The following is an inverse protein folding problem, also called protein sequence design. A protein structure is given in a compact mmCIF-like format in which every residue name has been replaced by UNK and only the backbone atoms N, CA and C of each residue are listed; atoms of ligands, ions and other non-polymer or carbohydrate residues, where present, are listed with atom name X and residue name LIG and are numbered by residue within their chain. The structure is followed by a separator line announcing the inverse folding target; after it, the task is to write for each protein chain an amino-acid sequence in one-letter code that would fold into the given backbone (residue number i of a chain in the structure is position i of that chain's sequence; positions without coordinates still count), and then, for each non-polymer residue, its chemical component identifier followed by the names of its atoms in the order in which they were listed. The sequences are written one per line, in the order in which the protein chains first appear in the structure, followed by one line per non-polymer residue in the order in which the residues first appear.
data_IF_673253632188
#
_entry.id   IF_673253632188
#
_cell.length_a   1.000
_cell.length_b   1.000
_cell.length_c   1.000
_cell.angle_alpha   90.00
_cell.angle_beta   90.00
_cell.angle_gamma   90.00
#
_symmetry.space_group_name_H-M   'P 1'
#
loop_
_entity.id
_entity.type
_entity.pdbx_description
1 polymer ?
#
# COMPACT_ATOMS: atom_id res chain seq x y z
N UNK A 1 28.27 -20.16 -16.68
CA UNK A 1 27.44 -20.85 -15.65
C UNK A 1 26.42 -20.74 -16.02
N UNK A 2 25.15 -21.08 -16.70
CA UNK A 2 24.07 -20.82 -17.34
C UNK A 2 23.01 -21.75 -16.26
N UNK A 3 21.93 -20.77 -15.75
CA UNK A 3 20.81 -20.79 -14.87
C UNK A 3 20.28 -20.55 -15.48
N UNK A 4 19.11 -21.68 -15.75
CA UNK A 4 17.50 -21.43 -16.19
C UNK A 4 16.86 -20.93 -15.03
N UNK A 5 15.55 -20.20 -15.09
CA UNK A 5 14.39 -20.56 -13.75
C UNK A 5 13.12 -20.82 -14.07
N UNK A 6 12.74 -21.69 -13.82
CA UNK A 6 11.28 -22.50 -14.50
C UNK A 6 10.46 -22.28 -13.31
N UNK A 7 9.25 -21.88 -14.18
CA UNK A 7 8.28 -21.55 -13.21
C UNK A 7 6.98 -22.54 -13.19
N UNK A 8 7.16 -23.30 -14.33
CA UNK A 8 6.82 -24.52 -14.63
C UNK A 8 6.99 -25.32 -15.98
N UNK A 9 7.15 -26.39 -15.62
CA UNK A 9 7.86 -27.21 -17.16
C UNK A 9 6.95 -28.37 -17.07
N UNK A 10 6.60 -29.13 -18.47
CA UNK A 10 6.27 -30.49 -18.42
C UNK A 10 7.22 -31.49 -19.62
N UNK A 11 6.82 -32.67 -19.67
CA UNK A 11 7.72 -33.28 -20.62
C UNK A 11 6.68 -34.35 -21.05
N UNK A 12 5.80 -34.26 -22.03
CA UNK A 12 5.28 -34.98 -22.73
C UNK A 12 3.80 -34.90 -22.13
N UNK A 13 3.49 -33.30 -21.70
CA UNK A 13 2.45 -32.72 -21.67
C UNK A 13 2.10 -33.31 -19.66
N UNK A 14 2.99 -34.19 -18.96
CA UNK A 14 2.97 -34.18 -17.26
C UNK A 14 4.03 -33.48 -17.01
N UNK A 15 3.29 -32.83 -15.97
CA UNK A 15 4.23 -32.08 -14.94
C UNK A 15 5.34 -32.29 -14.39
N UNK A 16 6.59 -31.94 -14.47
CA UNK A 16 8.06 -32.00 -14.27
C UNK A 16 7.91 -31.45 -12.88
N UNK A 17 8.05 -32.22 -11.88
CA UNK A 17 8.06 -31.77 -10.84
C UNK A 17 9.35 -32.17 -9.97
N UNK A 18 9.59 -31.20 -8.55
CA UNK A 18 10.88 -31.85 -7.54
C UNK A 18 10.79 -33.29 -7.06
N UNK A 19 11.69 -34.09 -7.37
CA UNK A 19 11.42 -35.86 -6.51
C UNK A 19 11.16 -35.81 -4.94
N UNK A 20 11.44 -35.17 -4.64
CA UNK A 20 11.23 -34.58 -3.31
C UNK A 20 10.08 -34.06 -2.51
N UNK A 21 9.66 -33.09 -2.85
CA UNK A 21 8.41 -32.17 -2.95
C UNK A 21 7.59 -32.21 -3.34
N UNK A 22 7.74 -32.23 -4.67
CA UNK A 22 6.27 -32.16 -5.93
C UNK A 22 6.48 -30.76 -6.38
N UNK A 23 7.54 -29.66 -5.58
CA UNK A 23 7.49 -28.47 -6.43
C UNK A 23 7.54 -28.35 -7.51
N UNK A 24 6.81 -27.91 -8.56
CA UNK A 24 6.83 -27.01 -9.97
C UNK A 24 7.96 -26.07 -10.50
N UNK A 25 7.85 -25.38 -9.18
CA UNK A 25 8.74 -23.90 -9.83
C UNK A 25 10.51 -24.54 -8.95
N UNK A 26 11.59 -24.34 -9.81
CA UNK A 26 13.00 -24.79 -9.86
C UNK A 26 13.97 -24.01 -10.18
N UNK A 27 15.50 -24.13 -10.60
CA UNK A 27 16.09 -23.44 -11.29
C UNK A 27 17.03 -25.14 -12.00
N UNK A 28 17.28 -24.58 -13.08
CA UNK A 28 18.43 -25.89 -13.68
C UNK A 28 19.86 -25.13 -13.87
N UNK A 29 20.47 -25.79 -13.19
CA UNK A 29 22.04 -24.40 -12.98
C UNK A 29 22.99 -25.68 -13.65
N UNK A 30 23.53 -25.45 -15.38
CA UNK A 30 24.34 -25.85 -16.43
C UNK A 30 26.34 -25.24 -16.04
N UNK A 31 26.91 -26.24 -15.39
CA UNK A 31 28.18 -25.57 -15.54
C UNK A 31 29.30 -26.23 -16.28
N UNK A 32 29.54 -25.78 -17.05
CA UNK A 32 30.87 -25.89 -17.87
C UNK A 32 30.74 -25.19 -19.54
N UNK A 33 31.62 -25.67 -20.32
CA UNK A 33 31.41 -25.71 -21.75
C UNK A 33 31.10 -26.16 -23.02
N UNK A 34 31.34 -28.00 -22.25
CA UNK A 34 30.78 -28.95 -22.74
C UNK A 34 29.03 -29.33 -23.34
N UNK A 35 28.29 -29.19 -24.09
CA UNK A 35 27.25 -29.20 -23.87
C UNK A 35 26.49 -30.74 -23.66
N UNK A 36 27.25 -31.61 -23.63
CA UNK A 36 26.39 -33.07 -22.70
C UNK A 36 26.77 -32.93 -21.53
N UNK A 37 27.25 -32.01 -20.79
CA UNK A 37 27.45 -32.14 -19.49
C UNK A 37 25.87 -32.05 -18.67
N UNK A 38 25.93 -32.82 -17.78
CA UNK A 38 24.75 -32.57 -16.97
C UNK A 38 24.31 -31.68 -16.19
N UNK A 39 22.96 -31.15 -16.21
CA UNK A 39 22.92 -29.95 -15.20
C UNK A 39 22.19 -30.38 -13.47
N UNK A 40 22.25 -29.51 -13.02
CA UNK A 40 21.72 -29.56 -11.55
C UNK A 40 20.35 -28.99 -11.29
N UNK A 41 19.27 -29.74 -10.81
CA UNK A 41 18.11 -29.23 -10.35
C UNK A 41 18.09 -28.49 -9.29
N UNK A 42 17.87 -27.03 -8.99
CA UNK A 42 17.29 -26.77 -7.29
C UNK A 42 16.06 -26.27 -7.32
N UNK A 43 14.95 -27.11 -6.13
CA UNK A 43 13.62 -26.45 -6.14
C UNK A 43 13.99 -24.67 -4.97
N UNK A 44 12.40 -24.67 -5.47
CA UNK A 44 12.07 -23.67 -4.48
C UNK A 44 12.06 -24.02 -2.84
N UNK A 45 12.34 -24.92 -2.88
CA UNK A 45 11.82 -25.74 -0.74
C UNK A 45 13.42 -25.71 -1.13
N UNK A 46 14.50 -25.54 -1.51
CA UNK A 46 16.11 -25.64 -1.46
C UNK A 46 16.25 -27.30 -1.09
N UNK A 47 15.67 -28.07 -2.02
CA UNK A 47 15.91 -29.66 -2.57
C UNK A 47 16.69 -29.78 -3.77
N UNK A 48 17.64 -30.16 -3.95
CA UNK A 48 18.79 -30.27 -5.04
C UNK A 48 19.35 -31.52 -5.95
N UNK A 49 18.57 -32.06 -6.84
CA UNK A 49 18.95 -33.25 -7.54
C UNK A 49 19.95 -33.40 -8.67
N UNK A 50 20.48 -34.33 -9.03
CA UNK A 50 20.69 -34.00 -10.29
C UNK A 50 19.63 -34.57 -11.46
N UNK A 51 19.64 -33.72 -12.98
CA UNK A 51 18.85 -34.25 -13.89
C UNK A 51 19.85 -34.98 -15.10
N UNK A 52 19.52 -35.99 -14.99
CA UNK A 52 20.33 -36.78 -16.01
C UNK A 52 19.81 -36.66 -17.69
N UNK A 53 18.10 -36.21 -18.19
CA UNK A 53 17.96 -35.45 -19.03
C UNK A 53 18.30 -34.71 -19.73
N UNK A 54 18.56 -33.87 -18.89
CA UNK A 54 18.59 -32.30 -19.47
C UNK A 54 19.73 -32.22 -19.43
N UNK A 55 20.64 -31.34 -20.50
CA UNK A 55 22.20 -30.65 -20.36
C UNK A 55 22.64 -29.68 -20.88
N UNK A 56 23.29 -29.42 -20.52
CA UNK A 56 23.74 -27.61 -20.73
C UNK A 56 23.31 -27.52 -22.10
N UNK A 57 23.57 -28.19 -23.42
CA UNK A 57 23.06 -27.90 -24.78
C UNK A 57 21.59 -28.02 -24.56
N UNK A 58 20.58 -28.36 -24.11
CA UNK A 58 19.35 -28.36 -24.09
C UNK A 58 18.85 -26.99 -23.44
N UNK A 59 19.87 -26.60 -21.91
CA UNK A 59 19.03 -25.34 -21.32
C UNK A 59 19.79 -24.58 -22.69
N UNK A 60 20.29 -24.09 -23.27
CA UNK A 60 20.83 -23.18 -24.71
C UNK A 60 19.78 -23.05 -25.33
N UNK A 61 19.38 -24.43 -25.83
CA UNK A 61 18.03 -24.73 -26.50
C UNK A 61 17.20 -24.01 -26.05
N UNK A 62 16.24 -23.97 -25.09
CA UNK A 62 15.33 -23.54 -23.73
C UNK A 62 15.73 -22.30 -24.37
N UNK A 63 17.10 -21.58 -23.64
CA UNK A 63 16.94 -20.04 -24.32
C UNK A 63 16.76 -19.71 -25.44
N UNK A 64 17.72 -20.52 -26.45
CA UNK A 64 17.08 -20.15 -28.17
C UNK A 64 15.74 -20.26 -28.13
N UNK A 65 15.10 -21.16 -27.95
CA UNK A 65 13.73 -21.04 -28.73
C UNK A 65 12.84 -20.68 -27.58
N UNK A 66 12.93 -19.75 -26.64
CA UNK A 66 12.40 -19.02 -25.81
C UNK A 66 11.49 -17.98 -26.44
N UNK A 67 10.01 -17.84 -25.91
CA UNK A 67 9.35 -16.60 -26.72
C UNK A 67 10.09 -15.12 -26.68
N UNK A 68 10.84 -15.00 -25.31
CA UNK A 68 11.23 -14.00 -24.56
C UNK A 68 10.26 -12.81 -24.48
N UNK A 69 10.38 -12.03 -23.64
CA UNK A 69 9.62 -11.13 -22.72
C UNK A 69 9.44 -10.00 -23.12
N UNK A 70 8.75 -9.25 -23.51
CA UNK A 70 9.06 -8.08 -23.96
C UNK A 70 8.38 -6.62 -22.89
N UNK A 71 7.19 -7.22 -22.61
CA UNK A 71 6.66 -6.47 -21.20
C UNK A 71 5.75 -6.74 -20.26
N UNK A 72 5.43 -6.84 -18.65
CA UNK A 72 5.49 -7.33 -17.50
C UNK A 72 4.67 -8.26 -17.66
N UNK A 73 3.62 -8.05 -18.61
CA UNK A 73 2.32 -9.08 -18.42
C UNK A 73 2.99 -9.88 -19.13
N UNK A 74 3.62 -10.21 -20.46
CA UNK A 74 4.06 -11.22 -21.25
C UNK A 74 4.37 -12.52 -20.52
N UNK A 75 4.16 -13.75 -20.75
CA UNK A 75 4.62 -15.17 -20.21
C UNK A 75 5.94 -15.25 -21.16
N UNK A 76 6.96 -16.11 -21.08
CA UNK A 76 8.46 -16.44 -21.18
C UNK A 76 8.15 -18.03 -21.65
N UNK A 77 7.58 -18.01 -22.76
CA UNK A 77 7.48 -19.94 -22.50
C UNK A 77 8.68 -20.37 -23.74
N UNK A 78 8.30 -21.71 -23.53
CA UNK A 78 9.91 -22.67 -24.27
C UNK A 78 8.76 -24.10 -24.98
N UNK A 79 9.26 -24.48 -25.62
CA UNK A 79 8.94 -25.47 -26.49
C UNK A 79 9.94 -26.14 -26.95
N UNK A 80 10.62 -27.64 -26.28
CA UNK A 80 11.49 -28.18 -27.52
C UNK A 80 11.34 -29.38 -27.48
N UNK A 81 11.99 -30.28 -28.32
CA UNK A 81 12.18 -31.59 -28.51
C UNK A 81 13.31 -32.46 -28.22
N UNK A 82 13.64 -33.03 -27.28
CA UNK A 82 14.85 -33.88 -26.62
C UNK A 82 14.66 -35.38 -26.47
N UNK A 83 15.56 -36.17 -27.76
CA UNK A 83 15.37 -37.63 -27.30
C UNK A 83 14.19 -37.92 -27.87
N UNK A 84 12.77 -37.24 -28.13
CA UNK A 84 11.24 -37.61 -28.72
C UNK A 84 10.64 -37.28 -27.84
N UNK A 85 11.05 -36.74 -26.43
CA UNK A 85 9.93 -36.15 -25.77
C UNK A 85 9.73 -34.64 -25.92
N UNK A 86 8.80 -34.02 -25.65
CA UNK A 86 8.60 -33.01 -25.97
C UNK A 86 8.29 -31.96 -24.74
N UNK A 87 9.37 -31.34 -24.32
CA UNK A 87 9.82 -30.47 -23.30
C UNK A 87 8.94 -28.92 -23.21
N UNK A 88 8.23 -28.72 -22.58
CA UNK A 88 7.18 -27.32 -22.70
C UNK A 88 7.24 -26.87 -21.07
N UNK A 89 7.19 -25.16 -21.26
CA UNK A 89 7.16 -24.82 -19.83
C UNK A 89 6.91 -23.25 -19.75
N UNK A 90 7.23 -22.71 -18.46
CA UNK A 90 7.19 -21.36 -18.35
C UNK A 90 8.19 -20.62 -17.90
N UNK A 91 9.01 -20.00 -18.27
CA UNK A 91 10.07 -19.74 -17.63
C UNK A 91 9.77 -18.56 -16.56
N UNK A 92 10.70 -18.49 -15.08
CA UNK A 92 10.56 -17.32 -14.59
C UNK A 92 10.41 -15.94 -15.04
N UNK A 93 9.98 -15.17 -14.98
CA UNK A 93 10.34 -13.99 -15.29
C UNK A 93 11.53 -13.17 -14.98
N UNK A 94 12.46 -12.43 -16.07
CA UNK A 94 13.47 -12.04 -15.70
C UNK A 94 13.30 -10.52 -16.15
N UNK A 95 13.57 -9.68 -14.74
CA UNK A 95 13.46 -7.94 -14.71
C UNK A 95 13.75 -7.13 -15.93
N UNK A 96 12.68 -7.05 -16.49
CA UNK A 96 12.78 -6.43 -17.64
C UNK A 96 12.65 -4.43 -17.49
N UNK A 97 13.43 -3.93 -18.45
CA UNK A 97 13.39 -2.02 -18.32
C UNK A 97 12.22 -1.93 -17.99
N UNK A 98 11.01 -2.36 -18.48
CA UNK A 98 9.36 -2.28 -18.12
C UNK A 98 9.18 -1.97 -17.22
N UNK A 99 9.21 -3.19 -16.50
CA UNK A 99 8.84 -3.23 -14.93
C UNK A 99 10.11 -2.61 -13.85
N UNK A 100 10.84 -2.12 -14.54
CA UNK A 100 11.77 -1.22 -13.54
C UNK A 100 10.50 0.40 -13.66
N UNK A 101 10.71 0.58 -15.04
CA UNK A 101 9.75 1.86 -15.70
C UNK A 101 8.12 1.91 -14.40
N UNK A 102 7.29 0.65 -14.83
CA UNK A 102 6.45 0.65 -13.44
C UNK A 102 6.46 0.36 -12.53
N UNK A 103 7.75 -0.02 -11.73
CA UNK A 103 8.36 0.16 -10.09
C UNK A 103 8.54 1.42 -9.80
N UNK A 104 9.21 2.22 -10.93
CA UNK A 104 9.30 3.68 -10.63
C UNK A 104 8.19 4.60 -10.32
N UNK A 105 7.34 4.37 -11.81
CA UNK A 105 6.03 4.82 -11.71
C UNK A 105 5.11 4.88 -10.79
N UNK A 106 5.19 3.64 -9.71
CA UNK A 106 4.59 3.25 -8.63
C UNK A 106 4.65 4.32 -7.26
N UNK A 107 6.30 3.92 -7.42
CA UNK A 107 7.27 4.42 -6.32
C UNK A 107 7.16 5.87 -6.21
N UNK A 108 7.10 6.98 -7.45
CA UNK A 108 6.93 8.03 -7.44
C UNK A 108 5.35 8.46 -7.15
N UNK A 109 4.33 7.53 -8.05
CA UNK A 109 3.10 8.27 -7.24
C UNK A 109 2.69 7.85 -5.69
N UNK A 110 3.33 6.95 -5.20
CA UNK A 110 2.88 6.57 -4.06
C UNK A 110 3.84 7.11 -2.80
N UNK A 111 4.96 7.64 -2.78
CA UNK A 111 6.11 7.95 -2.00
C UNK A 111 6.26 9.31 -2.29
N UNK A 112 6.88 10.11 -3.87
CA UNK A 112 8.02 11.06 -3.84
C UNK A 112 5.94 11.59 -4.00
N UNK A 113 5.59 12.08 -4.57
CA UNK A 113 3.88 12.57 -5.33
C UNK A 113 3.40 13.62 -3.93
N UNK A 114 3.02 12.57 -3.02
CA UNK A 114 2.72 13.07 -1.68
C UNK A 114 3.39 13.64 -1.04
N UNK A 115 4.61 13.38 -0.64
CA UNK A 115 5.48 13.87 -0.38
C UNK A 115 5.69 15.37 -0.25
N UNK A 116 6.04 15.76 -1.98
CA UNK A 116 5.96 16.67 -2.16
C UNK A 116 4.91 17.77 -2.24
N UNK A 117 3.65 17.04 -2.66
CA UNK A 117 2.51 17.89 -2.68
C UNK A 117 2.23 18.33 -1.01
N UNK A 118 2.63 17.97 0.16
CA UNK A 118 2.69 17.98 1.71
C UNK A 118 3.30 19.53 1.79
N UNK A 119 4.92 18.98 1.07
CA UNK A 119 5.86 20.56 1.04
C UNK A 119 5.24 21.49 0.62
N UNK A 120 4.67 21.42 -0.59
CA UNK A 120 3.97 22.61 -1.84
C UNK A 120 2.80 23.22 -1.06
N UNK A 121 2.15 22.56 -0.66
CA UNK A 121 0.84 23.05 0.28
C UNK A 121 1.33 23.73 1.87
N UNK A 122 2.36 23.05 2.42
CA UNK A 122 2.83 23.74 3.92
C UNK A 122 3.75 24.86 3.24
N UNK A 123 4.31 25.24 2.49
CA UNK A 123 5.13 26.34 2.00
C UNK A 123 3.55 27.95 1.51
N UNK A 124 2.58 27.09 0.75
CA UNK A 124 1.49 27.82 0.05
C UNK A 124 1.01 28.31 1.37
N UNK A 125 0.41 27.66 2.53
CA UNK A 125 -0.13 28.05 4.12
C UNK A 125 1.00 28.83 4.55
N UNK A 126 2.33 28.67 4.69
CA UNK A 126 3.34 29.61 5.17
C UNK A 126 3.03 30.82 4.86
N UNK A 127 3.16 31.33 3.46
CA UNK A 127 2.64 32.80 2.67
C UNK A 127 1.44 33.04 2.99
N UNK A 128 0.10 32.34 2.73
CA UNK A 128 -1.45 32.57 3.19
C UNK A 128 -2.07 32.61 4.48
N UNK A 129 -1.49 32.18 5.40
CA UNK A 129 -1.98 32.26 6.83
C UNK A 129 -1.91 33.57 7.31
N UNK A 130 -0.59 34.34 6.70
CA UNK A 130 -0.49 35.75 7.97
C UNK A 130 -1.09 36.52 7.11
N UNK A 131 -1.37 36.16 5.66
CA UNK A 131 -2.43 36.79 4.92
C UNK A 131 -3.77 37.16 5.34
N UNK A 132 -4.78 35.87 5.50
CA UNK A 132 -5.36 35.52 5.96
C UNK A 132 -6.16 36.12 7.58
N UNK A 133 -4.61 35.43 8.55
CA UNK A 133 -4.46 36.21 9.82
C UNK A 133 -5.21 37.66 9.74
N UNK A 134 -4.30 38.17 9.12
CA UNK A 134 -4.39 40.04 9.15
C UNK A 134 -5.78 40.17 8.42
N UNK A 135 -6.61 39.90 7.55
CA UNK A 135 -7.55 39.80 7.35
C UNK A 135 -9.26 39.75 8.05
N UNK A 136 -8.62 38.76 9.09
CA UNK A 136 -9.46 38.35 10.17
C UNK A 136 -9.45 39.21 11.41
N UNK A 137 -7.98 39.79 11.68
CA UNK A 137 -8.12 40.49 12.74
C UNK A 137 -8.24 42.04 12.31
N UNK A 138 -8.37 42.39 11.20
CA UNK A 138 -9.14 43.52 10.37
C UNK A 138 -10.44 43.48 10.98
N UNK A 139 -10.89 41.93 9.93
CA UNK A 139 -12.46 41.95 9.84
C UNK A 139 -13.20 41.87 11.40
N UNK A 140 -12.19 41.34 12.26
CA UNK A 140 -12.72 41.26 14.07
C UNK A 140 -12.52 43.07 14.19
N UNK A 141 -11.41 43.34 14.34
CA UNK A 141 -11.63 44.89 14.65
C UNK A 141 -12.68 45.73 14.12
N UNK A 142 -13.21 45.72 12.93
CA UNK A 142 -14.02 45.89 12.37
C UNK A 142 -15.74 45.83 13.02
N UNK A 143 -15.58 44.44 13.32
CA UNK A 143 -16.92 44.12 13.96
C UNK A 143 -17.11 44.60 15.73
N UNK A 144 -15.76 44.66 16.40
CA UNK A 144 -15.50 45.45 17.44
C UNK A 144 -15.75 46.71 17.61
N UNK A 145 -15.26 47.52 16.47
CA UNK A 145 -15.57 48.78 16.01
C UNK A 145 -17.06 49.08 15.65
N UNK A 146 -17.24 48.21 15.10
CA UNK A 146 -19.13 48.61 14.76
C UNK A 146 -20.09 48.31 16.02
N UNK A 147 -19.65 47.27 16.71
CA UNK A 147 -20.09 47.08 18.11
C UNK A 147 -19.99 48.05 18.76
N UNK A 148 -19.04 48.97 18.97
CA UNK A 148 -18.65 49.77 19.85
C UNK A 148 -19.96 50.98 19.83
N UNK A 149 -19.34 51.04 18.71
CA UNK A 149 -20.44 52.26 17.95
C UNK A 149 -22.22 52.06 17.71
N UNK A 150 -22.39 50.91 18.19
CA UNK A 150 -23.72 50.78 18.26
C UNK A 150 -24.28 50.37 19.40
N UNK A 151 -23.35 49.59 20.35
CA UNK A 151 -23.77 49.73 21.78
C UNK A 151 -24.08 51.30 22.54
N UNK A 152 -22.91 52.40 22.24
CA UNK A 152 -23.25 53.64 22.71
C UNK A 152 -22.26 54.26 23.86
N UNK A 153 -21.36 53.69 23.89
CA UNK A 153 -20.62 53.50 25.22
C UNK A 153 -21.03 53.14 26.89
N UNK A 154 -22.78 52.21 26.53
CA UNK A 154 -22.23 52.47 27.67
C UNK A 154 -21.50 51.28 29.06
N UNK A 155 -21.46 52.04 29.81
CA UNK A 155 -20.59 51.13 30.89
C UNK A 155 -21.79 49.90 31.11
N UNK A 156 -21.31 48.68 31.41
CA UNK A 156 -21.67 47.59 31.52
C UNK A 156 -22.38 47.02 32.95
N UNK A 157 -23.57 47.47 32.75
CA UNK A 157 -25.25 47.43 33.65
C UNK A 157 -24.14 46.06 34.83
N UNK A 158 -23.88 46.67 35.91
CA UNK A 158 -23.46 46.29 36.67
C UNK A 158 -24.22 45.40 37.89
N UNK A 159 -26.07 45.32 37.62
CA UNK A 159 -26.94 44.41 37.54
C UNK A 159 -27.08 43.18 36.77
N UNK A 160 -26.28 42.95 35.72
CA UNK A 160 -26.46 42.36 34.41
C UNK A 160 -25.73 40.99 34.89
N UNK A 161 -25.84 39.90 35.57
CA UNK A 161 -25.49 38.53 35.94
C UNK A 161 -25.62 37.72 34.19
N UNK A 162 -24.48 37.58 33.67
CA UNK A 162 -24.28 36.96 32.57
C UNK A 162 -25.15 35.67 32.34
N UNK A 163 -25.94 35.08 31.81
CA UNK A 163 -26.19 33.40 32.21
C UNK A 163 -25.40 32.46 32.68
N UNK A 164 -25.04 31.91 33.40
CA UNK A 164 -24.15 30.80 33.41
C UNK A 164 -24.06 30.16 32.22
N UNK A 165 -22.60 30.46 31.03
CA UNK A 165 -21.95 29.90 30.08
C UNK A 165 -21.83 28.61 30.81
N UNK A 166 -22.75 27.36 30.04
CA UNK A 166 -22.96 25.52 30.55
C UNK A 166 -21.19 25.14 29.76
N UNK A 167 -20.31 25.17 30.65
CA UNK A 167 -19.03 24.94 30.22
C UNK A 167 -18.81 23.52 29.52
N UNK A 168 -19.95 22.82 29.31
CA UNK A 168 -19.94 21.68 27.89
C UNK A 168 -20.80 22.07 26.97
N UNK A 169 -19.98 21.64 25.95
CA UNK A 169 -20.49 21.33 24.60
C UNK A 169 -22.15 21.11 24.16
N UNK A 170 -22.73 21.92 23.49
CA UNK A 170 -24.24 21.39 23.31
C UNK A 170 -24.13 20.00 23.20
N UNK A 171 -25.09 19.39 23.60
CA UNK A 171 -25.51 17.47 23.91
C UNK A 171 -24.91 17.23 24.79
N UNK A 172 -24.37 17.41 25.59
CA UNK A 172 -23.45 16.95 27.19
C UNK A 172 -25.18 16.97 27.74
N UNK A 173 -25.50 15.58 28.35
CA UNK A 173 -26.52 14.85 29.13
C UNK A 173 -25.92 14.32 30.47
N UNK A 174 -26.24 15.49 31.75
CA UNK A 174 -25.85 14.36 32.75
C UNK A 174 -24.50 14.07 32.50
N UNK A 175 -23.20 14.63 32.10
CA UNK A 175 -21.82 14.07 32.05
C UNK A 175 -20.93 13.40 30.79
N UNK A 176 -22.49 12.91 29.93
CA UNK A 176 -22.33 12.25 29.03
C UNK A 176 -22.82 12.73 27.52
N UNK A 177 -21.66 12.66 26.60
CA UNK A 177 -22.58 12.05 25.31
C UNK A 177 -22.67 10.88 24.79
N UNK A 178 -23.85 11.07 24.04
CA UNK A 178 -24.04 10.15 23.35
C UNK A 178 -23.86 10.24 22.25
N UNK A 179 -23.10 9.11 21.45
CA UNK A 179 -22.73 9.10 20.44
C UNK A 179 -23.77 7.98 19.87
N UNK A 180 -24.41 8.26 18.63
CA UNK A 180 -24.95 6.99 18.00
C UNK A 180 -23.23 6.05 16.73
N UNK A 181 -23.31 4.81 17.03
CA UNK A 181 -22.50 4.23 16.30
C UNK A 181 -23.11 2.92 15.39
N UNK A 182 -22.40 3.23 14.12
CA UNK A 182 -22.75 1.71 13.20
C UNK A 182 -21.96 0.78 13.53
N UNK A 183 -20.80 0.40 14.08
CA UNK A 183 -19.54 -0.33 14.68
C UNK A 183 -20.16 -1.48 15.57
N UNK A 184 -20.35 -2.68 15.14
CA UNK A 184 -21.44 -3.37 15.91
C UNK A 184 -22.76 -3.37 16.65
N UNK A 185 -23.45 -3.01 15.38
CA UNK A 185 -24.92 -3.16 15.50
C UNK A 185 -25.51 -4.62 15.55
N UNK A 186 -26.68 -5.24 16.67
CA UNK A 186 -26.88 -6.28 16.40
C UNK A 186 -28.14 -5.93 15.35
N UNK A 187 -28.52 -6.69 14.24
CA UNK A 187 -29.02 -6.24 12.86
C UNK A 187 -29.96 -5.72 13.38
N UNK A 188 -30.31 -4.61 12.79
CA UNK A 188 -31.91 -3.71 12.88
C UNK A 188 -31.75 -2.57 14.57
N UNK A 189 -30.67 -2.50 14.92
CA UNK A 189 -30.80 -1.51 15.81
C UNK A 189 -29.45 -0.24 15.66
N UNK A 190 -29.63 0.51 15.84
CA UNK A 190 -28.25 2.05 15.99
C UNK A 190 -27.87 1.84 17.33
N UNK A 191 -26.52 1.38 17.19
CA UNK A 191 -25.84 1.32 18.63
C UNK A 191 -25.53 2.56 19.10
N UNK A 192 -25.70 2.93 20.52
CA UNK A 192 -25.14 4.42 21.04
C UNK A 192 -24.23 4.06 21.85
N UNK A 193 -22.70 5.00 21.93
CA UNK A 193 -21.77 4.77 22.92
C UNK A 193 -21.95 6.51 23.55
N UNK A 194 -21.73 5.97 25.00
CA UNK A 194 -22.04 7.23 25.62
C UNK A 194 -20.21 7.26 26.32
N UNK A 195 -19.74 8.58 25.59
CA UNK A 195 -18.38 9.05 26.13
C UNK A 195 -18.44 10.08 27.19
N UNK A 196 -17.56 9.86 28.31
CA UNK A 196 -18.01 11.44 29.52
C UNK A 196 -17.79 12.24 28.90
N UNK A 197 -18.15 13.35 29.52
CA UNK A 197 -17.94 14.50 29.68
C UNK A 197 -16.38 14.96 29.90
N UNK A 198 -15.74 15.28 29.40
CA UNK A 198 -14.20 15.59 29.91
C UNK A 198 -14.13 16.86 30.91
N UNK A 199 -15.39 17.70 31.00
CA UNK A 199 -15.62 19.05 31.96
C UNK A 199 -16.34 18.17 33.20
N UNK A 200 -17.03 17.73 32.83
CA UNK A 200 -18.13 17.24 33.85
C UNK A 200 -16.98 16.01 34.67
N UNK A 201 -16.12 15.50 33.73
CA UNK A 201 -15.56 14.44 34.77
C UNK A 201 -14.26 15.37 35.58
N UNK A 202 -13.86 16.38 35.27
CA UNK A 202 -13.41 17.07 35.87
C UNK A 202 -13.97 17.93 37.28
N UNK A 203 -15.12 17.84 37.14
CA UNK A 203 -15.47 18.76 38.06
C UNK A 203 -16.77 17.90 39.22
N UNK A 204 -16.53 16.61 38.62
CA UNK A 204 -16.53 15.18 39.99
C UNK A 204 -18.13 15.05 39.66
N UNK A 205 -18.87 15.81 38.58
CA UNK A 205 -20.42 15.80 38.30
C UNK A 205 -21.01 14.46 37.25
N UNK A 206 -19.68 13.88 37.16
CA UNK A 206 -19.80 12.88 36.12
C UNK A 206 -20.46 11.18 36.85
N UNK A 207 -20.47 11.27 38.05
CA UNK A 207 -20.89 9.67 38.88
C UNK A 207 -22.28 9.50 38.92
#
# INVERSE_FOLDING_TARGET
MLTLRIQQMTIDGHPYLCPECAAQAFTLDGTGFIDALPVRGNCWQSHTWEEPLITLGVLKEILHTSSGRQCATDEDTFEITVGGAVLAGILHPEITVDDVKQAGRLYWRRIIKPVLRRHRRAAGRAVTRPVKGAVAATQAAALTAAWDLRAGGHEPDPDRQPEPINPCGAGCDRGWFTIPTRIHPKAGSQGKIRVPCGVCATTGEAD
#
